data_IF_200070854135
#
_entry.id   IF_200070854135
#
_cell.length_a   1.000
_cell.length_b   1.000
_cell.length_c   1.000
_cell.angle_alpha   90.00
_cell.angle_beta   90.00
_cell.angle_gamma   90.00
#
_symmetry.space_group_name_H-M   'P 1'
#
loop_
_entity.id
_entity.type
_entity.pdbx_description
1 polymer ?
#
# COMPACT_ATOMS: atom_id res chain seq x y z
N UNK A 1 2.73 17.93 10.14
CA UNK A 1 3.89 16.61 9.97
C UNK A 1 3.49 15.32 10.11
N UNK A 2 3.75 14.81 11.39
CA UNK A 2 3.69 13.71 12.23
C UNK A 2 1.93 13.03 11.73
N UNK A 3 1.16 13.29 11.54
CA UNK A 3 -0.18 12.79 11.27
C UNK A 3 -0.23 12.29 10.04
N UNK A 4 0.35 13.16 8.60
CA UNK A 4 0.11 12.55 7.35
C UNK A 4 1.38 11.47 7.51
N UNK A 5 2.49 11.07 7.92
CA UNK A 5 3.72 9.73 7.51
C UNK A 5 2.29 8.69 8.22
N UNK A 6 1.85 9.47 9.81
CA UNK A 6 0.84 8.17 10.33
C UNK A 6 -0.17 7.56 9.11
N UNK A 7 -0.94 8.44 8.53
CA UNK A 7 -1.60 7.82 7.42
C UNK A 7 -0.95 7.59 6.49
N UNK A 8 0.37 7.26 5.82
CA UNK A 8 0.74 7.05 4.86
C UNK A 8 1.17 5.81 5.29
N UNK A 9 1.66 5.40 6.53
CA UNK A 9 2.16 3.96 6.94
C UNK A 9 0.94 3.29 7.04
N UNK A 10 -0.07 4.01 7.90
CA UNK A 10 -1.58 3.31 7.58
C UNK A 10 -2.19 2.79 6.57
N UNK A 11 -1.84 3.16 5.31
CA UNK A 11 -2.24 2.91 3.84
C UNK A 11 -1.21 1.97 3.40
N UNK A 12 -0.10 2.05 3.81
CA UNK A 12 0.71 1.17 3.34
C UNK A 12 0.43 -0.49 4.08
N UNK A 13 0.24 -0.60 5.32
CA UNK A 13 0.20 -1.48 6.38
C UNK A 13 -1.18 -2.37 5.95
N UNK A 14 -2.51 -1.03 5.38
CA UNK A 14 -3.31 -1.73 5.09
C UNK A 14 -3.02 -2.33 3.92
N UNK A 15 -2.69 -2.08 2.91
CA UNK A 15 -2.49 -1.93 1.49
C UNK A 15 -1.68 -3.57 1.31
N UNK A 16 -0.79 -3.64 2.37
CA UNK A 16 0.22 -4.63 2.24
C UNK A 16 -0.73 -5.37 2.95
N UNK A 17 -1.25 -5.44 3.93
CA UNK A 17 -2.40 -6.60 4.92
C UNK A 17 -3.40 -7.27 3.98
N UNK A 18 -3.91 -6.09 3.24
CA UNK A 18 -5.00 -6.75 1.79
C UNK A 18 -4.26 -7.82 0.70
N UNK A 19 -3.39 -7.25 0.95
CA UNK A 19 -2.65 -8.10 -0.61
C UNK A 19 -2.06 -9.41 0.02
N UNK A 20 -1.47 -9.67 1.51
CA UNK A 20 -0.49 -10.80 2.03
C UNK A 20 -1.91 -11.66 2.78
N UNK A 21 -2.82 -10.98 3.40
CA UNK A 21 -3.67 -11.91 3.68
C UNK A 21 -4.20 -12.87 3.26
N UNK A 22 -4.48 -12.91 1.49
CA UNK A 22 -5.25 -13.81 0.69
C UNK A 22 -4.56 -15.24 0.82
N UNK A 23 -3.19 -14.82 0.44
CA UNK A 23 -1.68 -15.55 0.40
C UNK A 23 -1.06 -16.02 1.69
N UNK A 24 -1.77 -15.15 2.66
CA UNK A 24 -1.09 -16.47 4.30
C UNK A 24 -1.87 -17.31 4.53
N UNK A 25 -1.08 -18.39 5.27
CA UNK A 25 -1.82 -19.85 5.63
C UNK A 25 -3.00 -19.62 6.65
N UNK A 26 -3.41 -18.39 7.40
CA UNK A 26 -4.39 -17.38 7.48
C UNK A 26 -5.40 -17.52 7.09
N UNK A 27 -5.44 -16.90 5.86
CA UNK A 27 -6.78 -17.44 5.18
C UNK A 27 -7.31 -18.65 4.93
N UNK A 28 -6.20 -19.73 4.53
CA UNK A 28 -6.54 -20.91 4.40
C UNK A 28 -7.31 -22.06 5.59
N UNK A 29 -6.66 -21.19 7.15
CA UNK A 29 -6.87 -22.04 8.53
C UNK A 29 -7.53 -21.35 9.57
N UNK A 30 -8.67 -20.01 8.80
CA UNK A 30 -9.69 -19.72 9.72
C UNK A 30 -10.70 -20.44 9.62
N UNK A 31 -11.22 -21.16 10.52
CA UNK A 31 -12.60 -21.33 10.96
C UNK A 31 -14.04 -20.86 10.67
N UNK A 32 -13.44 -19.45 10.09
CA UNK A 32 -14.88 -18.72 9.93
C UNK A 32 -14.73 -18.76 8.70
N UNK A 33 -13.89 -18.92 7.78
CA UNK A 33 -14.19 -19.13 6.61
C UNK A 33 -14.32 -20.36 5.70
N UNK A 34 -14.25 -21.60 6.85
CA UNK A 34 -14.68 -22.55 6.75
C UNK A 34 -15.86 -22.95 6.88
N UNK A 35 -16.65 -22.16 8.21
CA UNK A 35 -17.73 -21.95 8.93
C UNK A 35 -18.92 -21.54 7.60
N UNK A 36 -18.88 -21.76 6.27
CA UNK A 36 -19.56 -21.46 5.48
C UNK A 36 -19.10 -21.97 3.67
N UNK A 37 -19.96 -23.25 3.33
CA UNK A 37 -19.17 -23.85 2.40
C UNK A 37 -19.02 -23.25 0.90
N UNK A 38 -20.04 -21.62 1.07
CA UNK A 38 -19.81 -20.69 -0.05
C UNK A 38 -18.71 -19.33 -0.20
N UNK A 39 -18.31 -19.21 1.48
CA UNK A 39 -17.65 -18.09 1.69
C UNK A 39 -15.92 -19.02 1.52
N UNK A 40 -15.94 -20.38 1.65
CA UNK A 40 -14.71 -21.22 1.47
C UNK A 40 -14.33 -21.51 0.08
N UNK A 41 -15.45 -21.39 -0.82
CA UNK A 41 -15.53 -21.61 -2.52
C UNK A 41 -15.16 -20.24 -2.75
N UNK A 42 -15.51 -18.78 -2.35
CA UNK A 42 -14.97 -17.65 -2.76
C UNK A 42 -13.76 -17.40 -2.28
N UNK A 43 -13.60 -17.72 -0.85
CA UNK A 43 -11.62 -17.93 -0.57
C UNK A 43 -10.60 -18.72 -1.04
N UNK A 44 -11.15 -19.45 -1.86
CA UNK A 44 -10.54 -20.71 -2.80
C UNK A 44 -9.91 -20.11 -3.78
N UNK A 45 -10.93 -19.06 -4.85
CA UNK A 45 -10.89 -18.82 -6.22
C UNK A 45 -10.06 -18.00 -6.09
N UNK A 46 -8.83 -18.15 -7.14
CA UNK A 46 -7.96 -16.90 -7.73
C UNK A 46 -8.11 -15.80 -8.04
N UNK A 47 -9.19 -15.50 -8.50
CA UNK A 47 -10.00 -14.21 -8.73
C UNK A 47 -10.25 -13.65 -7.70
N UNK A 48 -10.88 -13.89 -6.57
CA UNK A 48 -10.93 -12.98 -5.04
C UNK A 48 -9.77 -13.09 -5.14
N UNK A 49 -8.53 -13.66 -5.13
CA UNK A 49 -7.36 -13.60 -4.13
C UNK A 49 -6.54 -12.43 -5.16
N UNK A 50 -6.84 -12.38 -6.62
CA UNK A 50 -6.53 -11.40 -7.63
C UNK A 50 -7.02 -10.29 -7.45
N UNK A 51 -8.40 -10.05 -7.33
CA UNK A 51 -9.12 -8.99 -6.58
C UNK A 51 -8.68 -8.31 -5.53
N UNK A 52 -8.17 -9.28 -4.60
CA UNK A 52 -7.89 -8.07 -3.20
C UNK A 52 -6.59 -8.00 -3.12
N UNK A 53 -5.48 -8.83 -3.87
CA UNK A 53 -4.16 -8.33 -3.84
C UNK A 53 -4.58 -6.92 -5.27
N UNK A 54 -5.30 -6.26 -6.30
CA UNK A 54 -5.24 -5.51 -6.97
C UNK A 54 -5.58 -4.41 -6.00
N UNK A 55 -6.54 -4.67 -5.38
CA UNK A 55 -6.71 -3.52 -4.27
C UNK A 55 -5.70 -3.02 -3.34
N UNK A 56 -5.08 -4.15 -2.72
CA UNK A 56 -3.51 -3.69 -2.44
C UNK A 56 -2.75 -2.56 -3.02
N UNK A 57 -2.52 -3.24 -4.43
CA UNK A 57 -1.54 -2.68 -5.15
C UNK A 57 -2.32 -1.20 -5.46
N UNK A 58 -3.53 -1.30 -6.12
CA UNK A 58 -3.90 0.43 -5.59
C UNK A 58 -3.58 1.29 -4.49
N UNK A 59 -3.99 0.85 -3.36
CA UNK A 59 -2.95 1.48 -2.40
C UNK A 59 -1.93 2.14 -2.30
N UNK A 60 -0.66 0.95 -2.59
CA UNK A 60 0.24 0.79 -3.02
C UNK A 60 1.16 2.20 -4.10
N UNK A 61 0.21 1.89 -5.05
CA UNK A 61 0.04 3.13 -6.17
C UNK A 61 0.01 4.36 -5.96
N UNK A 62 -1.14 4.73 -5.02
CA UNK A 62 -1.11 6.02 -4.53
C UNK A 62 -0.36 6.53 -3.79
N UNK A 63 0.11 5.91 -2.67
CA UNK A 63 1.26 5.99 -1.83
C UNK A 63 2.69 6.44 -2.66
N UNK A 64 2.78 5.63 -3.88
CA UNK A 64 3.86 5.42 -4.72
C UNK A 64 3.78 7.05 -5.41
N UNK A 65 2.99 7.46 -6.08
CA UNK A 65 2.95 8.60 -6.12
C UNK A 65 2.66 10.21 -5.49
N UNK A 66 2.22 10.07 -4.83
CA UNK A 66 2.62 11.06 -2.93
C UNK A 66 4.25 10.80 -2.83
N UNK A 67 4.85 10.02 -2.73
CA UNK A 67 6.25 9.92 -2.48
C UNK A 67 6.84 10.58 -3.82
N UNK A 68 6.82 10.02 -4.75
CA UNK A 68 7.31 10.48 -5.86
C UNK A 68 6.82 11.89 -6.19
N UNK A 69 5.65 12.53 -5.76
CA UNK A 69 5.89 13.82 -6.27
C UNK A 69 6.43 14.64 -4.66
N UNK A 70 6.75 14.24 -3.50
CA UNK A 70 7.54 15.41 -2.49
C UNK A 70 9.06 14.49 -3.04
N UNK A 71 9.62 13.77 -3.51
CA UNK A 71 10.96 13.75 -3.94
C UNK A 71 11.83 14.59 -5.08
N UNK A 72 10.54 14.51 -6.02
CA UNK A 72 11.08 15.83 -7.28
C UNK A 72 10.68 17.38 -6.33
N UNK A 73 9.49 17.83 -5.40
CA UNK A 73 9.44 18.82 -4.79
C UNK A 73 10.62 18.94 -3.61
N UNK A 74 11.75 18.10 -2.99
CA UNK A 74 12.93 18.18 -2.82
C UNK A 74 14.10 18.32 -3.74
N UNK A 75 14.21 17.50 -4.68
CA UNK A 75 15.02 17.73 -6.01
C UNK A 75 15.10 19.48 -6.01
N UNK A 76 13.76 20.16 -7.00
CA UNK A 76 13.72 21.31 -6.96
C UNK A 76 14.26 22.46 -5.81
N UNK A 77 14.12 22.36 -4.63
CA UNK A 77 14.67 23.15 -3.80
C UNK A 77 16.04 22.80 -3.26
N UNK A 78 16.22 21.79 -4.00
CA UNK A 78 18.16 21.75 -3.55
C UNK A 78 18.53 22.05 -4.78
N UNK A 79 17.87 21.92 -5.82
CA UNK A 79 18.61 23.12 -7.25
C UNK A 79 18.48 24.28 -7.05
N UNK A 80 17.51 25.03 -6.02
CA UNK A 80 17.77 26.39 -5.86
C UNK A 80 18.42 26.83 -4.72
N UNK A 81 18.72 26.16 -3.67
CA UNK A 81 19.88 26.10 -2.78
C UNK A 81 21.30 26.06 -2.67
N UNK A 82 21.29 25.21 -4.13
CA UNK A 82 22.88 25.43 -4.40
C UNK A 82 23.27 26.43 -5.41
N UNK A 83 22.20 27.21 -6.49
CA UNK A 83 22.21 28.42 -7.34
C UNK A 83 22.14 29.42 -6.22
N UNK A 84 21.73 29.51 -5.15
CA UNK A 84 21.61 30.85 -4.40
C UNK A 84 22.48 30.99 -3.26
N UNK A 85 23.91 29.78 -3.40
CA UNK A 85 25.07 30.01 -2.39
C UNK A 85 26.12 29.93 -3.35
N UNK A 86 25.90 29.98 -4.86
CA UNK A 86 26.99 30.66 -5.44
C UNK A 86 27.36 31.91 -5.89
N UNK A 87 25.72 32.55 -5.30
CA UNK A 87 25.85 34.11 -5.70
C UNK A 87 26.37 34.89 -4.35
N UNK A 88 26.71 34.43 -3.22
CA UNK A 88 27.11 34.71 -2.05
C UNK A 88 28.30 35.06 -1.79
#
# INVERSE_FOLDING_TARGET
MAIAILFIIYCLEAGAFFSLVPWTRFWSFHPILHASPTLAMIADNLYVRGLVSGFGLAHFIVAFRELASILEQRRARARDQASGRDII
#
